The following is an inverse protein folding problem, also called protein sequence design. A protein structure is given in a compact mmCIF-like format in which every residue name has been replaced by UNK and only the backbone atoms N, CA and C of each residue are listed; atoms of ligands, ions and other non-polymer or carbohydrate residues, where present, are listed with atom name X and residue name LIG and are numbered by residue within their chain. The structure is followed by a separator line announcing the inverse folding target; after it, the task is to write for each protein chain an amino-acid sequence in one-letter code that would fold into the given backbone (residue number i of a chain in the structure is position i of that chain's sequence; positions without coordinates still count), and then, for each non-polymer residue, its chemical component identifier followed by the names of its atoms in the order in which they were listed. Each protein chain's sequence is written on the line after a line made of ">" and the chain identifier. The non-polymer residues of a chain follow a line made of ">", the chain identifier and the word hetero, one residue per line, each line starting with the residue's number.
data_IF_908912997639
#
_entry.id   IF_908912997639
#
_cell.length_a   1.000
_cell.length_b   1.000
_cell.length_c   1.000
_cell.angle_alpha   90.00
_cell.angle_beta   90.00
_cell.angle_gamma   90.00
#
_symmetry.space_group_name_H-M   'P 1'
#
loop_
_entity.id
_entity.type
_entity.pdbx_description
1 polymer ?
#
# COMPACT_ATOMS: atom_id res chain seq x y z
N UNK A 1 -7.60 0.60 25.62
CA UNK A 1 -7.42 -1.01 26.39
C UNK A 1 -6.57 -2.26 25.65
N UNK A 2 -6.96 -2.20 24.21
CA UNK A 2 -5.92 -2.94 23.33
C UNK A 2 -3.88 -2.27 23.24
N UNK A 3 -4.01 -1.41 23.11
CA UNK A 3 -2.75 -0.81 23.15
C UNK A 3 -2.12 -0.55 24.79
N UNK A 4 -2.41 -0.72 25.73
CA UNK A 4 -2.10 -0.57 26.92
C UNK A 4 -1.05 -1.70 27.04
N UNK A 5 -0.89 -2.85 27.04
CA UNK A 5 0.01 -3.41 27.23
C UNK A 5 1.10 -3.54 26.07
N UNK A 6 0.70 -3.20 24.95
CA UNK A 6 1.42 -3.55 23.66
C UNK A 6 2.86 -2.94 23.71
N UNK A 7 3.87 -3.66 23.29
CA UNK A 7 5.31 -3.09 23.06
C UNK A 7 5.61 -1.99 21.98
N UNK A 8 6.38 -1.04 22.61
CA UNK A 8 6.64 -0.05 22.29
C UNK A 8 6.98 0.26 20.60
N UNK A 9 6.94 1.22 20.14
CA UNK A 9 7.56 1.72 18.41
C UNK A 9 9.02 0.78 18.38
N UNK A 10 9.86 0.93 19.57
CA UNK A 10 10.98 0.73 19.48
C UNK A 10 10.91 -0.53 18.90
N UNK A 11 10.70 -1.27 20.19
CA UNK A 11 10.49 -3.03 20.11
C UNK A 11 10.08 -3.78 18.81
N UNK A 12 9.18 -3.39 18.34
CA UNK A 12 8.60 -3.82 17.19
C UNK A 12 9.17 -3.41 15.58
N UNK A 13 9.54 -2.08 15.72
CA UNK A 13 10.07 -1.61 14.31
C UNK A 13 11.06 -2.41 13.99
N UNK A 14 12.12 -3.58 14.47
CA UNK A 14 12.89 -3.99 14.03
C UNK A 14 12.58 -5.49 13.46
N UNK A 15 11.31 -5.83 13.81
CA UNK A 15 10.52 -7.13 13.04
C UNK A 15 9.90 -6.40 12.31
N UNK A 16 9.21 -5.47 11.94
CA UNK A 16 8.65 -4.94 10.55
C UNK A 16 9.30 -4.46 9.85
N UNK A 17 10.73 -4.07 10.10
CA UNK A 17 11.96 -3.68 8.78
C UNK A 17 12.30 -5.46 8.42
N UNK A 18 12.81 -6.11 9.30
CA UNK A 18 12.88 -7.28 8.88
C UNK A 18 11.84 -8.28 7.95
N UNK A 19 10.29 -8.46 8.50
CA UNK A 19 9.21 -8.70 7.83
C UNK A 19 8.81 -7.98 6.32
N UNK A 20 9.18 -6.60 6.20
CA UNK A 20 9.30 -6.04 4.69
C UNK A 20 10.26 -6.37 3.87
N UNK A 21 11.79 -6.06 4.68
CA UNK A 21 12.89 -7.05 4.02
C UNK A 21 13.18 -5.47 2.16
N UNK A 22 13.31 -6.37 1.04
CA UNK A 22 13.57 -5.73 -0.12
C UNK A 22 12.14 -5.70 -0.72
N UNK A 23 11.47 -6.18 -0.28
CA UNK A 23 9.89 -6.26 -0.67
C UNK A 23 9.26 -5.03 -0.71
N UNK A 24 7.88 -5.40 -2.30
CA UNK A 24 7.57 -4.13 -2.73
C UNK A 24 6.06 -3.83 -1.57
N UNK A 25 5.96 -2.44 -1.41
CA UNK A 25 4.76 -2.58 -0.22
C UNK A 25 3.72 -1.57 -1.05
N UNK A 26 2.72 -2.11 -0.84
CA UNK A 26 1.24 -1.74 -1.74
C UNK A 26 0.62 -1.81 -0.64
N UNK A 27 -0.21 -0.38 -0.67
CA UNK A 27 -1.47 -0.30 0.18
C UNK A 27 -2.10 0.92 -0.16
N UNK A 28 -3.23 1.30 0.21
CA UNK A 28 -3.93 2.08 0.11
C UNK A 28 -3.51 3.75 0.61
N UNK A 29 -3.28 4.64 -0.74
CA UNK A 29 -3.12 5.88 0.47
C UNK A 29 -1.46 5.65 1.07
N UNK A 30 -0.57 4.88 0.28
CA UNK A 30 0.33 3.91 1.59
C UNK A 30 1.36 5.63 1.62
N UNK A 31 1.63 6.53 1.55
CA UNK A 31 2.08 7.60 1.48
C UNK A 31 1.95 8.31 3.26
N UNK A 32 0.54 7.74 3.56
CA UNK A 32 0.49 8.12 5.08
C UNK A 32 1.27 6.94 5.65
N UNK A 33 1.47 5.85 6.24
CA UNK A 33 1.74 4.94 6.51
C UNK A 33 3.20 4.76 6.61
N UNK A 34 3.95 4.86 5.49
CA UNK A 34 5.33 5.15 5.21
C UNK A 34 5.81 6.36 5.94
N UNK A 35 5.23 7.84 5.93
CA UNK A 35 5.42 8.76 7.09
C UNK A 35 5.68 8.66 7.86
N UNK A 36 4.50 7.76 8.60
CA UNK A 36 4.07 7.23 10.22
C UNK A 36 6.19 6.56 10.23
N UNK A 37 5.90 5.34 9.50
CA UNK A 37 7.00 4.49 9.73
C UNK A 37 8.44 4.87 9.77
N UNK A 38 8.84 6.31 8.68
CA UNK A 38 9.71 6.72 8.91
C UNK A 38 10.21 7.65 9.14
N UNK A 39 9.09 8.31 10.47
CA UNK A 39 9.43 9.18 10.90
C UNK A 39 10.31 7.93 12.29
N UNK A 40 9.60 7.00 12.55
CA UNK A 40 10.74 6.12 13.67
C UNK A 40 11.44 6.15 13.48
N UNK A 41 11.89 5.11 12.41
CA UNK A 41 12.84 4.72 11.55
C UNK A 41 14.10 5.72 11.78
N UNK A 42 13.81 6.66 10.96
CA UNK A 42 14.60 8.20 11.67
C UNK A 42 15.06 8.48 12.58
N UNK A 43 14.37 8.44 14.03
CA UNK A 43 14.77 8.48 15.19
C UNK A 43 15.68 7.80 15.98
N UNK A 44 14.91 6.41 15.43
CA UNK A 44 15.55 5.09 15.87
C UNK A 44 17.16 4.67 15.78
N UNK A 45 17.53 5.13 14.49
CA UNK A 45 18.47 4.59 13.71
C UNK A 45 19.19 5.42 12.24
N UNK A 46 18.11 6.03 11.78
CA UNK A 46 18.96 7.50 11.39
C UNK A 46 18.50 7.26 10.19
N UNK A 47 17.59 6.34 9.65
CA UNK A 47 16.83 5.48 7.93
C UNK A 47 15.81 5.93 7.88
N UNK A 48 15.44 5.72 6.73
CA UNK A 48 14.17 5.73 6.11
C UNK A 48 14.41 4.30 5.17
N UNK A 49 12.51 3.87 4.60
CA UNK A 49 12.53 2.95 4.03
C UNK A 49 12.71 3.06 2.46
N UNK A 50 13.68 2.68 1.93
CA UNK A 50 13.57 2.42 0.03
C UNK A 50 13.02 1.40 -0.81
N UNK A 51 12.25 0.83 -0.32
CA UNK A 51 11.33 -0.36 -0.95
C UNK A 51 10.61 0.72 -1.82
N UNK A 52 10.62 0.15 -3.17
CA UNK A 52 9.50 0.49 -4.09
C UNK A 52 7.95 0.06 -3.42
N UNK A 53 7.19 1.68 -3.88
CA UNK A 53 6.20 1.31 -3.11
C UNK A 53 5.09 1.27 -4.35
N UNK A 54 3.84 0.72 -3.83
CA UNK A 54 2.62 1.04 -5.03
C UNK A 54 0.95 1.61 -4.18
N UNK A 55 0.49 2.43 -4.77
CA UNK A 55 -0.51 2.95 -3.85
C UNK A 55 -1.55 3.11 -5.08
N UNK A 56 -2.50 1.51 -4.34
CA UNK A 56 -3.94 0.95 -5.25
C UNK A 56 -4.80 2.15 -5.57
N UNK A 57 -4.93 3.32 -4.73
CA UNK A 57 -6.03 4.36 -5.27
C UNK A 57 -5.60 5.21 -6.97
N UNK A 58 -3.43 5.46 -6.80
CA UNK A 58 -3.27 5.76 -8.13
C UNK A 58 -3.37 4.91 -8.98
N UNK A 59 -3.07 3.76 -9.00
CA UNK A 59 -3.05 2.50 -10.06
C UNK A 59 -4.78 2.53 -10.53
N UNK A 60 -6.06 2.79 -9.50
CA UNK A 60 -7.01 2.44 -9.92
C UNK A 60 -7.25 3.60 -10.88
N UNK A 61 -6.75 5.13 -10.29
CA UNK A 61 -7.12 6.10 -11.17
C UNK A 61 -6.23 5.96 -12.46
N UNK A 62 -4.77 5.65 -12.39
CA UNK A 62 -4.15 5.26 -13.59
C UNK A 62 -5.08 4.45 -15.12
N UNK A 63 -5.49 3.34 -14.24
CA UNK A 63 -5.80 2.51 -15.35
C UNK A 63 -7.12 2.99 -15.53
N UNK A 64 -8.02 3.11 -14.86
CA UNK A 64 -9.92 3.79 -15.42
C UNK A 64 -9.56 5.34 -15.90
N UNK A 65 -8.44 6.09 -15.92
CA UNK A 65 -8.32 7.60 -16.25
C UNK A 65 -9.82 8.62 -15.59
N UNK A 66 -10.40 7.79 -14.61
CA UNK A 66 -11.28 8.87 -13.40
C UNK A 66 -10.81 9.59 -12.26
N UNK A 67 -10.81 10.62 -12.74
CA UNK A 67 -9.56 11.56 -11.93
C UNK A 67 -10.71 11.72 -10.93
N UNK A 68 -10.26 11.51 -9.36
CA UNK A 68 -10.84 12.10 -8.09
C UNK A 68 -10.05 11.03 -6.83
N UNK A 69 -10.76 11.10 -5.64
CA UNK A 69 -9.99 10.46 -4.40
C UNK A 69 -11.05 9.10 -4.53
N UNK A 70 -10.51 8.44 -4.39
CA UNK A 70 -11.40 7.28 -4.29
C UNK A 70 -11.10 6.47 -2.52
N UNK A 71 -11.76 6.08 -1.99
CA UNK A 71 -11.51 5.13 -0.49
C UNK A 71 -11.23 4.04 -1.51
N UNK A 72 -10.98 3.02 0.13
CA UNK A 72 -10.32 1.65 -0.30
C UNK A 72 -11.47 0.70 -0.32
N UNK A 73 -13.24 1.56 -0.05
CA UNK A 73 -13.95 0.94 0.15
C UNK A 73 -14.54 0.75 -1.46
N UNK A 74 -14.41 2.17 -2.58
CA UNK A 74 -14.85 2.38 -3.34
C UNK A 74 -14.16 1.76 -4.72
N UNK A 75 -12.66 1.49 -4.32
CA UNK A 75 -11.63 0.59 -4.99
C UNK A 75 -11.82 -1.15 -4.99
N UNK A 76 -12.27 -1.23 -3.99
CA UNK A 76 -12.36 -2.80 -3.53
C UNK A 76 -13.82 -2.82 -4.12
N UNK A 77 -14.82 -2.07 -3.85
CA UNK A 77 -16.22 -2.60 -4.49
C UNK A 77 -16.12 -2.65 -5.55
N UNK A 78 -15.19 -1.56 -6.99
CA UNK A 78 -14.96 -1.68 -8.03
C UNK A 78 -14.08 -3.17 -8.38
N UNK A 79 -13.57 -3.49 -7.71
CA UNK A 79 -12.64 -4.50 -7.87
C UNK A 79 -13.51 -6.22 -7.46
N UNK A 80 -14.45 -5.91 -7.24
CA UNK A 80 -15.52 -7.33 -6.77
C UNK A 80 -15.26 -7.53 -5.41
N UNK A 81 -14.51 -6.69 -4.60
CA UNK A 81 -13.96 -7.32 -3.45
C UNK A 81 -14.36 -6.40 -2.34
N UNK A 82 -15.85 -6.64 -1.51
CA UNK A 82 -16.45 -5.90 -0.48
C UNK A 82 -15.17 -5.75 0.69
N UNK A 83 -14.90 -5.18 1.19
CA UNK A 83 -14.15 -4.83 2.22
C UNK A 83 -14.60 -5.72 3.76
N UNK A 84 -13.80 -6.47 3.76
CA UNK A 84 -14.02 -7.17 5.57
C UNK A 84 -13.28 -6.87 6.28
N UNK A 85 -13.66 -6.75 7.27
CA UNK A 85 -12.89 -6.14 9.18
C UNK A 85 -12.41 -4.41 8.58
N UNK A 86 -13.25 -4.43 8.04
CA UNK A 86 -13.10 -2.89 7.79
C UNK A 86 -12.41 -1.54 9.06
N UNK A 87 -11.33 -0.93 9.12
CA UNK A 87 -10.59 -0.20 10.09
C UNK A 87 -9.70 -0.82 11.26
N UNK A 88 -9.77 -2.24 10.59
CA UNK A 88 -8.48 -2.95 11.18
C UNK A 88 -7.61 -2.59 10.75
N UNK A 89 -5.44 -2.62 11.13
CA UNK A 89 -4.77 -2.71 10.16
C UNK A 89 -4.83 -4.02 9.32
N UNK A 90 -5.23 -5.44 9.62
CA UNK A 90 -5.04 -6.12 9.06
C UNK A 90 -6.18 -6.27 8.16
N UNK A 91 -7.39 -6.06 8.12
CA UNK A 91 -8.67 -6.12 7.13
C UNK A 91 -8.28 -5.15 6.03
N UNK A 92 -7.96 -3.72 6.65
CA UNK A 92 -7.13 -2.95 5.53
C UNK A 92 -5.92 -3.10 4.53
N UNK A 93 -5.29 -3.66 5.02
CA UNK A 93 -3.94 -4.65 4.22
C UNK A 93 -4.65 -5.58 3.38
N UNK A 94 -5.37 -6.42 3.62
CA UNK A 94 -6.25 -7.44 2.87
C UNK A 94 -6.75 -7.06 2.05
N UNK A 95 -7.86 -6.30 1.60
CA UNK A 95 -8.61 -5.08 0.80
C UNK A 95 -7.48 -4.72 0.19
N UNK A 96 -6.39 -4.11 0.44
CA UNK A 96 -5.11 -3.70 -0.51
C UNK A 96 -4.60 -4.42 -1.39
N UNK A 97 -4.14 -5.79 -0.80
CA UNK A 97 -3.54 -6.70 -1.39
C UNK A 97 -4.82 -7.35 -2.70
N UNK A 98 -6.43 -7.38 -2.11
CA UNK A 98 -7.40 -8.31 -3.17
C UNK A 98 -7.02 -7.09 -4.46
N UNK A 99 -7.47 -5.55 -3.99
CA UNK A 99 -7.26 -4.75 -5.00
C UNK A 99 -6.02 -4.90 -6.29
N UNK A 100 -5.50 -4.78 -5.43
CA UNK A 100 -3.40 -4.84 -5.87
C UNK A 100 -3.68 -6.15 -7.25
N UNK A 101 -4.12 -7.71 -6.70
CA UNK A 101 -4.02 -9.02 -7.41
C UNK A 101 -5.07 -8.77 -8.35
N UNK A 102 -6.10 -7.82 -8.52
CA UNK A 102 -7.08 -7.51 -9.54
C UNK A 102 -6.44 -6.26 -10.56
N UNK A 103 -5.98 -4.96 -9.91
CA UNK A 103 -5.25 -4.05 -11.03
C UNK A 103 -4.28 -4.32 -11.57
N UNK A 104 -2.73 -4.87 -10.80
CA UNK A 104 -1.78 -5.32 -11.44
C UNK A 104 -1.63 -6.30 -13.07
N UNK A 105 -2.57 -6.91 -12.71
CA UNK A 105 -2.57 -7.74 -14.04
C UNK A 105 -3.33 -7.13 -15.20
N UNK A 106 -4.35 -6.31 -14.94
CA UNK A 106 -5.14 -5.61 -15.48
C UNK A 106 -4.34 -4.70 -16.69
N UNK A 107 -3.35 -3.87 -15.85
CA UNK A 107 -2.43 -3.00 -16.22
C UNK A 107 -0.69 -3.40 -16.84
N UNK A 108 -0.39 -4.61 -16.53
CA UNK A 108 0.44 -5.28 -17.20
C UNK A 108 0.73 -6.78 -16.73
N UNK A 109 1.59 -7.48 -17.91
CA UNK A 109 1.34 -8.64 -17.74
C UNK A 109 2.56 -8.95 -16.46
N UNK A 110 2.45 -10.24 -15.69
CA UNK A 110 2.88 -10.70 -14.74
C UNK A 110 4.84 -10.53 -14.48
N UNK A 111 5.27 -11.02 -15.80
CA UNK A 111 6.50 -10.94 -16.27
C UNK A 111 7.32 -9.35 -16.63
N UNK A 112 6.22 -8.30 -16.98
CA UNK A 112 6.60 -6.90 -16.69
C UNK A 112 7.61 -6.57 -15.85
N UNK A 113 8.40 -5.87 -16.24
CA UNK A 113 9.26 -5.36 -15.36
C UNK A 113 8.50 -4.16 -14.18
N UNK A 114 8.29 -4.40 -12.57
CA UNK A 114 8.03 -4.14 -11.40
C UNK A 114 7.34 -2.21 -12.12
N UNK A 115 8.79 -1.50 -12.74
CA UNK A 115 8.70 -0.45 -12.87
C UNK A 115 7.64 -0.04 -13.90
N UNK A 116 7.04 -0.99 -14.42
CA UNK A 116 5.90 -0.41 -15.01
C UNK A 116 4.63 -0.10 -14.37
N UNK A 117 4.56 -0.73 -13.13
CA UNK A 117 3.22 -0.89 -12.40
C UNK A 117 3.45 0.94 -11.67
N UNK A 118 4.54 0.94 -11.33
CA UNK A 118 5.23 2.31 -10.38
C UNK A 118 4.90 3.33 -11.34
N UNK A 119 5.35 3.64 -12.44
CA UNK A 119 5.04 4.48 -13.21
C UNK A 119 4.01 4.74 -13.84
N UNK A 120 2.94 3.50 -13.72
CA UNK A 120 1.96 3.89 -14.53
C UNK A 120 1.13 4.59 -13.75
N UNK A 121 0.95 4.41 -12.01
CA UNK A 121 0.72 5.10 -10.88
C UNK A 121 0.56 6.68 -10.85
N UNK A 122 1.51 7.30 -12.14
CA UNK A 122 1.78 8.72 -12.11
C UNK A 122 1.56 9.10 -13.79
N UNK A 123 1.18 8.17 -14.30
CA UNK A 123 0.51 8.55 -15.71
C UNK A 123 -1.22 8.34 -15.70
N UNK A 124 -1.71 9.38 -15.62
CA UNK A 124 -3.12 9.47 -15.96
C UNK A 124 -4.36 9.53 -17.19
N UNK A 125 -3.31 8.31 -18.21
CA UNK A 125 -3.31 8.01 -19.05
C UNK A 125 -4.21 6.64 -19.23
N UNK A 126 -5.25 6.83 -18.94
CA UNK A 126 -6.58 5.52 -19.46
C UNK A 126 -5.61 4.40 -20.12
N UNK A 127 -6.16 3.24 -19.67
CA UNK A 127 -5.45 2.05 -20.55
C UNK A 127 -6.48 1.43 -21.61
#
# INVERSE_FOLDING_TARGET
>A
DMVREAPTIDAVLPAITRFIGDGVLVGHHINFDLRFLNKYLQQLVGCHFRNLWLDTMLLYVGYTGRLGHYTLEDVAEWCGHPVQDRHTALGDARAAADIFTTLGPRICPPEAPLRTLHDHQFRMDPV
#
